data_IF_898092100755
#
_entry.id   IF_898092100755
#
_cell.length_a   1.000
_cell.length_b   1.000
_cell.length_c   1.000
_cell.angle_alpha   90.00
_cell.angle_beta   90.00
_cell.angle_gamma   90.00
#
_symmetry.space_group_name_H-M   'P 1'
#
loop_
_entity.id
_entity.type
_entity.pdbx_description
1 polymer ?
#
# COMPACT_ATOMS: atom_id res chain seq x y z
N UNK A 1 -13.96 -37.00 -0.29
CA UNK A 1 -13.18 -36.65 -1.21
C UNK A 1 -12.63 -35.10 -1.19
N UNK A 2 -11.55 -34.31 -1.83
CA UNK A 2 -11.69 -33.04 -1.70
C UNK A 2 -11.98 -32.59 -2.23
N UNK A 3 -13.29 -31.83 -2.80
CA UNK A 3 -13.26 -30.84 -3.87
C UNK A 3 -12.21 -29.69 -3.80
N UNK A 4 -11.04 -30.31 -4.45
CA UNK A 4 -10.08 -29.11 -4.87
C UNK A 4 -10.51 -28.08 -5.78
N UNK A 5 -11.84 -27.66 -5.64
CA UNK A 5 -12.22 -26.77 -7.04
C UNK A 5 -11.57 -24.93 -6.70
N UNK A 6 -10.91 -25.36 -7.87
CA UNK A 6 -9.97 -24.42 -8.51
C UNK A 6 -9.95 -22.77 -8.53
N UNK A 7 -11.28 -22.40 -7.36
CA UNK A 7 -10.83 -20.95 -6.60
C UNK A 7 -9.99 -20.93 -6.02
N UNK A 8 -8.95 -20.39 -6.39
CA UNK A 8 -7.86 -19.73 -5.56
C UNK A 8 -8.01 -18.59 -4.88
N UNK A 9 -8.18 -19.09 -3.76
CA UNK A 9 -8.59 -18.18 -2.24
C UNK A 9 -7.85 -16.89 -2.13
N UNK A 10 -7.06 -16.32 -3.33
CA UNK A 10 -6.18 -15.54 -3.08
C UNK A 10 -6.86 -13.85 -2.74
N UNK A 11 -6.11 -13.34 -1.77
CA UNK A 11 -6.88 -11.62 -1.80
C UNK A 11 -6.57 -10.77 -2.85
N UNK A 12 -5.62 -11.40 -4.07
CA UNK A 12 -5.82 -10.66 -4.77
C UNK A 12 -7.02 -10.89 -5.95
N UNK A 13 -7.50 -12.56 -6.22
CA UNK A 13 -8.50 -12.51 -6.63
C UNK A 13 -9.82 -11.65 -6.15
N UNK A 14 -9.49 -11.44 -4.52
CA UNK A 14 -11.01 -10.59 -3.94
C UNK A 14 -11.24 -9.47 -4.37
N UNK A 15 -9.47 -8.33 -4.22
CA UNK A 15 -9.68 -7.69 -4.74
C UNK A 15 -10.37 -7.40 -5.75
N UNK A 16 -9.64 -8.08 -7.02
CA UNK A 16 -10.22 -7.75 -8.29
C UNK A 16 -11.77 -8.16 -8.33
N UNK A 17 -12.08 -8.72 -7.69
CA UNK A 17 -13.79 -9.40 -7.73
C UNK A 17 -14.76 -8.28 -7.24
N UNK A 18 -13.87 -7.15 -5.77
CA UNK A 18 -14.45 -6.35 -5.59
C UNK A 18 -14.24 -5.12 -5.77
N UNK A 19 -13.61 -4.40 -6.92
CA UNK A 19 -13.27 -3.55 -8.04
C UNK A 19 -14.31 -3.58 -8.89
N UNK A 20 -14.53 -5.37 -9.93
CA UNK A 20 -15.78 -5.61 -10.84
C UNK A 20 -16.85 -5.21 -10.09
N UNK A 21 -17.23 -5.59 -9.13
CA UNK A 21 -18.55 -5.68 -8.18
C UNK A 21 -18.89 -3.91 -7.57
N UNK A 22 -17.72 -2.98 -7.75
CA UNK A 22 -18.12 -1.77 -7.65
C UNK A 22 -17.91 -1.15 -8.87
N UNK A 23 -18.59 -1.90 -10.04
CA UNK A 23 -18.65 -1.23 -12.09
C UNK A 23 -17.37 -0.53 -12.15
N UNK A 24 -15.92 -1.76 -11.66
CA UNK A 24 -14.81 -1.15 -12.73
C UNK A 24 -14.53 -2.02 -13.80
N UNK A 25 -15.44 -1.66 -14.93
CA UNK A 25 -15.62 -2.71 -15.78
C UNK A 25 -13.97 -2.49 -16.75
N UNK A 26 -13.21 -2.15 -16.65
CA UNK A 26 -11.65 -1.94 -17.56
C UNK A 26 -10.46 -2.68 -16.78
N UNK A 27 -9.80 -3.57 -17.29
CA UNK A 27 -8.15 -3.84 -16.75
C UNK A 27 -7.84 -2.68 -16.13
N UNK A 28 -7.25 -1.19 -17.27
CA UNK A 28 -6.62 -0.06 -16.39
C UNK A 28 -7.17 0.21 -15.19
N UNK A 29 -8.35 0.20 -15.37
CA UNK A 29 -9.29 0.78 -14.16
C UNK A 29 -8.95 -0.25 -12.60
N UNK A 30 -9.25 -1.32 -12.83
CA UNK A 30 -9.12 -2.36 -11.56
C UNK A 30 -7.55 -2.12 -11.44
N UNK A 31 -6.51 -2.49 -12.15
CA UNK A 31 -4.87 -2.38 -11.75
C UNK A 31 -4.85 -1.08 -11.02
N UNK A 32 -5.70 0.18 -11.43
CA UNK A 32 -5.15 1.36 -10.68
C UNK A 32 -5.77 1.39 -9.66
N UNK A 33 -6.81 1.09 -8.89
CA UNK A 33 -7.20 0.52 -7.47
C UNK A 33 -6.45 -0.44 -6.52
N UNK A 34 -6.57 -1.41 -7.26
CA UNK A 34 -5.91 -3.27 -6.77
C UNK A 34 -4.83 -2.67 -6.52
N UNK A 35 -4.12 -1.76 -7.35
CA UNK A 35 -2.37 -1.36 -6.90
C UNK A 35 -1.61 -2.74 -8.00
N UNK A 36 -2.05 -3.53 -8.48
CA UNK A 36 -1.79 -4.63 -9.25
C UNK A 36 -1.58 -4.15 -10.32
N UNK A 37 -0.62 -4.90 -11.00
CA UNK A 37 -0.40 -5.63 -12.11
C UNK A 37 -0.97 -5.37 -13.18
N UNK A 38 -1.22 -4.41 -14.42
CA UNK A 38 -2.21 -5.28 -15.76
C UNK A 38 -2.30 -6.45 -16.18
N UNK A 39 -0.93 -7.13 -16.19
CA UNK A 39 -1.35 -8.43 -16.75
C UNK A 39 -1.20 -9.38 -15.47
N UNK A 40 -1.19 -8.94 -13.83
CA UNK A 40 -1.78 -9.73 -13.14
C UNK A 40 -2.85 -9.75 -12.80
N UNK A 41 -3.80 -8.69 -13.35
CA UNK A 41 -5.28 -8.40 -13.41
C UNK A 41 -5.54 -9.19 -14.52
N UNK A 42 -4.79 -8.92 -15.62
CA UNK A 42 -5.83 -9.99 -16.58
C UNK A 42 -5.65 -11.61 -16.45
N UNK A 43 -4.62 -12.19 -15.49
CA UNK A 43 -4.41 -13.54 -15.53
C UNK A 43 -5.73 -13.34 -14.35
N UNK A 44 -5.72 -13.18 -13.52
CA UNK A 44 -6.97 -12.64 -12.29
C UNK A 44 -8.15 -13.09 -13.07
N UNK A 45 -8.41 -12.33 -14.26
CA UNK A 45 -9.41 -11.75 -14.71
C UNK A 45 -10.00 -13.04 -15.72
N UNK A 46 -9.02 -14.14 -16.41
CA UNK A 46 -9.05 -15.02 -16.82
C UNK A 46 -9.57 -16.20 -16.07
N UNK A 47 -9.13 -16.21 -15.10
CA UNK A 47 -9.34 -17.24 -13.73
C UNK A 47 -11.13 -17.17 -12.84
N UNK A 48 -11.39 -15.98 -13.03
CA UNK A 48 -12.70 -15.36 -12.22
C UNK A 48 -13.51 -15.67 -13.57
N UNK A 49 -13.49 -15.53 -14.63
CA UNK A 49 -13.99 -16.33 -16.05
C UNK A 49 -14.25 -17.66 -16.21
N UNK A 50 -13.05 -18.49 -15.66
CA UNK A 50 -13.27 -19.41 -15.92
C UNK A 50 -13.96 -20.25 -14.71
N UNK A 51 -13.70 -19.55 -13.82
CA UNK A 51 -14.60 -20.28 -12.60
C UNK A 51 -15.75 -19.71 -12.47
N UNK A 52 -16.76 -18.89 -13.67
CA UNK A 52 -18.15 -18.21 -14.30
C UNK A 52 -18.25 -17.37 -12.62
N UNK A 53 -17.67 -16.69 -12.15
CA UNK A 53 -17.76 -15.39 -11.55
C UNK A 53 -17.83 -14.15 -11.58
N UNK A 54 -16.88 -14.06 -13.34
CA UNK A 54 -17.20 -12.38 -14.33
C UNK A 54 -17.77 -12.92 -15.42
N UNK A 55 -18.20 -11.97 -15.38
CA UNK A 55 -17.97 -12.71 -17.79
C UNK A 55 -17.63 -11.28 -18.16
N UNK A 56 -17.34 -11.28 -19.59
CA UNK A 56 -16.23 -10.63 -20.28
C UNK A 56 -17.33 -10.43 -21.41
N UNK A 57 -17.83 -8.75 -21.68
CA UNK A 57 -18.37 -8.46 -23.00
C UNK A 57 -17.58 -7.60 -24.20
N UNK A 58 -17.86 -8.28 -25.34
CA UNK A 58 -16.92 -7.05 -26.57
C UNK A 58 -17.59 -6.52 -26.42
N UNK A 59 -17.49 -5.12 -26.62
CA UNK A 59 -18.06 -3.64 -27.13
C UNK A 59 -17.27 -3.05 -28.69
N UNK A 60 -18.55 -2.50 -29.24
CA UNK A 60 -17.99 -2.01 -30.34
C UNK A 60 -17.57 -0.62 -29.71
N UNK A 61 -16.42 0.19 -29.19
CA UNK A 61 -15.92 1.22 -29.29
C UNK A 61 -15.94 2.36 -30.51
N UNK A 62 -15.98 3.62 -29.62
CA UNK A 62 -15.99 5.14 -30.67
C UNK A 62 -14.62 4.32 -31.66
N UNK A 63 -14.92 5.02 -32.82
CA UNK A 63 -14.10 4.61 -34.06
C UNK A 63 -13.72 2.84 -34.30
N UNK A 64 -14.35 2.04 -33.67
CA UNK A 64 -14.95 0.81 -34.25
C UNK A 64 -13.76 -0.14 -33.62
N UNK A 65 -13.05 0.33 -32.66
CA UNK A 65 -11.74 -1.09 -31.77
C UNK A 65 -12.83 -1.58 -30.97
N UNK A 66 -12.42 -2.37 -30.87
CA UNK A 66 -12.96 -3.61 -29.92
C UNK A 66 -12.35 -3.16 -28.46
N UNK A 67 -13.92 -2.79 -27.56
CA UNK A 67 -13.51 -2.71 -26.15
C UNK A 67 -13.86 -3.53 -25.29
N UNK A 68 -13.34 -4.61 -24.49
CA UNK A 68 -13.49 -5.49 -23.60
C UNK A 68 -13.79 -4.63 -22.20
N UNK A 69 -15.22 -5.15 -21.57
CA UNK A 69 -15.60 -5.04 -20.26
C UNK A 69 -15.79 -5.54 -19.90
N UNK A 70 -15.68 -5.68 -18.47
CA UNK A 70 -15.89 -6.63 -17.39
C UNK A 70 -16.89 -6.39 -16.01
N UNK A 71 -18.06 -7.75 -16.17
CA UNK A 71 -19.09 -7.51 -14.83
C UNK A 71 -18.79 -8.73 -13.82
N UNK A 72 -19.37 -8.39 -12.67
CA UNK A 72 -19.22 -9.95 -11.74
C UNK A 72 -21.29 -10.34 -11.78
N UNK A 73 -20.85 -11.87 -11.92
CA UNK A 73 -22.01 -12.40 -11.36
C UNK A 73 -22.72 -12.64 -10.38
N UNK A 74 -23.92 -12.96 -10.30
CA UNK A 74 -24.95 -13.62 -8.88
C UNK A 74 -24.02 -14.01 -8.22
N UNK A 75 -23.57 -15.09 -8.83
CA UNK A 75 -22.27 -16.05 -8.00
C UNK A 75 -20.83 -15.54 -7.41
N UNK A 76 -20.44 -14.48 -8.40
CA UNK A 76 -19.25 -13.87 -8.30
C UNK A 76 -19.78 -12.97 -6.97
N UNK A 77 -20.74 -12.01 -7.41
CA UNK A 77 -21.34 -11.15 -6.05
C UNK A 77 -21.31 -12.02 -4.28
N UNK A 78 -22.11 -12.73 -4.27
CA UNK A 78 -22.24 -14.30 -3.60
C UNK A 78 -20.98 -14.55 -2.91
N UNK A 79 -19.79 -14.74 -3.71
CA UNK A 79 -18.84 -15.19 -2.61
C UNK A 79 -18.29 -14.15 -2.26
N UNK A 80 -18.09 -12.98 -2.57
CA UNK A 80 -17.32 -11.96 -2.62
C UNK A 80 -17.94 -11.28 -1.33
N UNK A 81 -19.40 -11.14 -0.86
CA UNK A 81 -19.90 -10.62 0.21
C UNK A 81 -19.66 -11.75 1.42
N UNK A 82 -19.88 -13.20 0.89
CA UNK A 82 -19.40 -14.14 1.88
C UNK A 82 -18.10 -13.77 2.77
N UNK A 83 -17.39 -13.75 1.81
CA UNK A 83 -15.55 -13.50 1.79
C UNK A 83 -15.71 -11.81 3.24
N UNK A 84 -16.52 -10.76 2.53
CA UNK A 84 -16.67 -9.72 2.95
C UNK A 84 -17.39 -10.09 4.72
N UNK A 85 -18.36 -10.67 4.89
CA UNK A 85 -18.63 -10.82 5.93
C UNK A 85 -17.60 -11.91 7.03
N UNK A 86 -16.86 -12.95 6.52
CA UNK A 86 -15.77 -13.43 7.43
C UNK A 86 -14.63 -11.81 8.02
N UNK A 87 -14.42 -11.42 6.50
CA UNK A 87 -13.16 -10.19 7.29
C UNK A 87 -13.83 -9.29 8.21
N UNK A 88 -15.24 -8.75 7.80
CA UNK A 88 -15.94 -7.99 9.00
C UNK A 88 -15.89 -8.74 10.10
N UNK A 89 -15.82 -9.87 10.38
CA UNK A 89 -15.49 -10.64 11.75
C UNK A 89 -14.33 -10.34 12.35
N UNK A 90 -13.54 -10.85 11.66
CA UNK A 90 -12.05 -10.90 11.72
C UNK A 90 -11.41 -9.39 11.95
N UNK A 91 -12.16 -8.07 11.32
CA UNK A 91 -11.85 -6.74 11.67
C UNK A 91 -12.54 -6.15 12.68
N UNK A 92 -13.60 -6.36 13.19
CA UNK A 92 -14.25 -6.83 14.72
C UNK A 92 -13.62 -7.01 15.65
N UNK A 93 -12.55 -8.36 15.51
CA UNK A 93 -12.16 -9.18 16.60
C UNK A 93 -10.44 -8.05 16.75
N UNK A 94 -9.94 -7.68 15.76
CA UNK A 94 -8.91 -6.83 15.79
C UNK A 94 -9.40 -5.71 16.65
N UNK A 95 -10.43 -4.89 16.82
CA UNK A 95 -11.26 -4.34 17.38
C UNK A 95 -11.20 -3.91 18.37
N UNK A 96 -11.82 -5.30 19.27
CA UNK A 96 -11.31 -5.69 20.50
C UNK A 96 -10.04 -6.17 21.32
N UNK A 97 -9.56 -6.75 20.64
CA UNK A 97 -8.14 -6.93 20.96
C UNK A 97 -6.91 -5.34 21.01
N UNK A 98 -7.72 -4.33 19.82
CA UNK A 98 -7.32 -3.04 20.68
C UNK A 98 -7.89 -2.72 21.59
N UNK A 99 -9.53 -2.55 21.78
CA UNK A 99 -10.12 -1.89 23.04
C UNK A 99 -9.61 -2.58 24.51
N UNK A 100 -8.87 -3.98 24.19
CA UNK A 100 -8.25 -4.35 25.69
C UNK A 100 -7.05 -4.17 25.64
N UNK A 101 -6.36 -3.40 25.01
CA UNK A 101 -4.82 -3.30 24.93
C UNK A 101 -3.79 -4.37 25.02
N UNK A 102 -4.37 -5.74 24.83
CA UNK A 102 -3.48 -6.85 24.38
C UNK A 102 -2.30 -6.52 23.26
N UNK A 103 -1.17 -5.98 22.89
CA UNK A 103 -0.33 -6.16 21.84
C UNK A 103 0.09 -6.77 21.30
N UNK A 104 0.69 -8.15 22.08
CA UNK A 104 1.07 -9.55 21.74
C UNK A 104 -0.06 -10.17 20.89
N UNK A 105 -1.54 -10.12 21.37
CA UNK A 105 -2.45 -10.71 20.38
C UNK A 105 -2.54 -10.55 19.75
N UNK A 106 -2.81 -9.05 19.96
CA UNK A 106 -2.98 -8.20 18.19
C UNK A 106 -2.04 -8.31 16.94
N UNK A 107 -1.08 -8.26 17.60
CA UNK A 107 0.36 -8.35 16.48
C UNK A 107 -0.01 -10.06 16.18
N UNK A 108 -0.01 -11.30 16.57
CA UNK A 108 0.10 -12.23 16.31
C UNK A 108 -1.10 -12.24 15.06
N UNK A 109 -2.25 -11.78 15.67
CA UNK A 109 -3.54 -11.77 15.02
C UNK A 109 -3.48 -10.88 13.34
N UNK A 110 -2.84 -9.56 13.53
CA UNK A 110 -2.72 -8.95 12.34
C UNK A 110 -1.66 -9.90 11.51
N UNK A 111 -0.32 -10.22 11.70
CA UNK A 111 0.40 -10.96 11.69
C UNK A 111 -0.28 -12.28 10.43
N UNK A 112 -0.93 -13.51 11.30
CA UNK A 112 -1.78 -14.52 10.58
C UNK A 112 -2.58 -13.72 9.56
N UNK A 113 -2.82 -12.72 9.10
CA UNK A 113 -4.31 -12.04 8.91
C UNK A 113 -3.52 -10.97 7.70
N UNK A 114 -1.85 -11.22 7.83
CA UNK A 114 -1.46 -9.65 7.32
C UNK A 114 -2.24 -9.93 5.09
N UNK A 115 -1.91 -10.82 4.93
CA UNK A 115 -1.97 -11.25 3.23
C UNK A 115 -3.81 -10.55 2.79
N UNK A 116 -4.69 -10.47 4.03
CA UNK A 116 -6.06 -9.84 3.98
C UNK A 116 -6.03 -8.65 4.22
N UNK A 117 -5.62 -7.77 4.75
CA UNK A 117 -5.54 -6.40 5.36
C UNK A 117 -5.13 -5.24 4.13
N UNK A 118 -4.85 -5.88 3.07
CA UNK A 118 -4.76 -5.05 1.62
C UNK A 118 -6.43 -5.04 1.07
N UNK A 119 -6.91 -6.56 1.39
CA UNK A 119 -7.93 -5.98 1.01
C UNK A 119 -8.93 -5.45 2.06
N UNK A 120 -9.15 -5.66 3.44
CA UNK A 120 -9.37 -5.14 4.14
C UNK A 120 -9.66 -3.76 4.19
N UNK A 121 -8.47 -3.41 3.61
CA UNK A 121 -8.06 -1.42 3.50
C UNK A 121 -9.05 -1.31 2.29
N UNK A 122 -8.55 -2.22 1.23
CA UNK A 122 -9.26 -1.24 -0.03
C UNK A 122 -10.57 -1.45 -0.26
N UNK A 123 -11.32 -2.37 0.39
CA UNK A 123 -13.09 -3.02 0.06
C UNK A 123 -13.36 -2.08 1.49
N UNK A 124 -12.86 -1.58 2.53
CA UNK A 124 -13.09 -0.50 3.30
C UNK A 124 -13.32 -1.08 4.78
N UNK A 125 -13.56 -2.51 4.96
CA UNK A 125 -13.79 -2.89 6.06
C UNK A 125 -12.70 -2.51 7.10
N UNK A 126 -11.71 -2.46 6.89
CA UNK A 126 -10.95 -1.33 7.91
C UNK A 126 -10.60 0.00 7.66
N UNK A 127 -10.65 0.91 8.06
CA UNK A 127 -9.94 2.57 7.64
C UNK A 127 -9.05 2.72 7.56
N UNK A 128 -7.89 3.21 7.01
CA UNK A 128 -6.50 3.42 6.98
C UNK A 128 -6.20 4.44 8.38
N UNK A 129 -7.39 4.89 9.19
CA UNK A 129 -7.10 5.80 10.64
C UNK A 129 -6.68 4.96 11.30
N UNK A 130 -7.95 3.74 11.30
CA UNK A 130 -7.89 2.18 11.82
C UNK A 130 -6.38 1.41 12.31
N UNK A 131 -6.02 1.10 11.28
CA UNK A 131 -5.32 0.25 10.77
C UNK A 131 -4.17 1.23 11.23
N UNK A 132 -3.86 2.41 11.05
CA UNK A 132 -2.55 3.87 11.51
C UNK A 132 -2.62 3.65 13.36
N UNK A 133 -3.92 3.91 13.70
CA UNK A 133 -4.09 3.72 14.95
C UNK A 133 -3.67 2.64 16.02
N UNK A 134 -3.69 1.16 15.17
CA UNK A 134 -3.08 -0.52 15.11
C UNK A 134 -1.72 -0.30 15.53
N UNK A 135 -1.17 -0.08 13.91
CA UNK A 135 0.37 -0.15 13.89
C UNK A 135 0.90 0.85 15.02
N UNK A 136 0.31 2.49 15.11
CA UNK A 136 0.79 3.09 16.24
C UNK A 136 1.03 2.44 17.52
N UNK A 137 -0.22 1.82 18.23
CA UNK A 137 -0.37 1.35 19.55
C UNK A 137 0.70 0.29 19.45
N UNK A 138 1.29 -0.68 18.65
CA UNK A 138 1.88 -1.90 18.45
C UNK A 138 3.37 -1.34 18.80
N UNK A 139 3.44 0.11 18.49
CA UNK A 139 5.35 0.50 18.27
C UNK A 139 5.49 0.10 17.06
N UNK A 140 5.20 -0.30 15.70
CA UNK A 140 4.99 0.10 14.72
C UNK A 140 5.73 1.85 14.51
N UNK A 141 6.70 2.36 14.74
CA UNK A 141 6.88 3.82 14.44
C UNK A 141 7.20 3.71 13.38
N UNK A 142 6.60 4.53 11.76
CA UNK A 142 6.97 4.63 10.51
C UNK A 142 7.46 5.85 10.69
N UNK A 143 8.73 6.07 11.38
CA UNK A 143 9.27 7.28 12.05
C UNK A 143 10.37 7.08 12.41
N UNK A 144 11.59 6.97 11.13
CA UNK A 144 13.06 6.49 11.49
C UNK A 144 13.54 7.42 12.94
N UNK A 145 12.96 8.70 13.54
CA UNK A 145 13.74 9.15 14.22
C UNK A 145 13.29 8.76 15.86
N UNK A 146 12.49 7.59 15.94
CA UNK A 146 11.99 7.18 17.00
C UNK A 146 12.55 5.92 17.45
N UNK A 147 12.97 4.82 16.49
CA UNK A 147 13.87 3.69 16.41
C UNK A 147 15.19 4.21 17.13
N UNK A 148 15.82 5.58 16.62
CA UNK A 148 16.80 5.68 16.70
C UNK A 148 16.85 6.59 18.36
N UNK A 149 15.80 6.67 19.19
CA UNK A 149 15.95 6.93 20.62
C UNK A 149 15.79 5.77 21.45
N UNK A 150 15.31 4.71 20.78
CA UNK A 150 14.85 3.19 21.59
C UNK A 150 15.87 2.66 21.44
N UNK A 151 16.81 2.50 20.53
CA UNK A 151 18.12 1.43 20.21
C UNK A 151 19.23 2.81 21.28
N UNK A 152 19.19 4.04 21.45
CA UNK A 152 20.26 4.49 21.79
C UNK A 152 19.96 4.95 23.26
N UNK A 153 19.25 3.65 24.24
CA UNK A 153 19.27 4.23 25.78
C UNK A 153 19.31 2.60 26.28
N UNK A 154 20.54 1.46 25.82
CA UNK A 154 20.45 0.29 26.14
C UNK A 154 21.96 -0.02 26.32
N UNK A 155 22.61 0.61 26.47
CA UNK A 155 23.69 0.49 26.68
C UNK A 155 24.84 1.35 27.37
N UNK A 156 26.02 1.07 27.85
CA UNK A 156 27.19 2.09 28.80
C UNK A 156 26.51 2.91 30.30
N UNK A 157 26.09 2.24 30.99
CA UNK A 157 26.74 2.72 32.60
C UNK A 157 27.84 1.88 33.20
N UNK A 158 28.88 2.27 32.51
CA UNK A 158 30.46 1.54 32.59
C UNK A 158 31.60 2.34 32.81
N UNK A 159 31.86 3.66 33.08
CA UNK A 159 32.57 4.39 33.41
C UNK A 159 34.36 4.29 33.46
N UNK A 160 34.33 5.86 33.38
CA UNK A 160 35.94 6.75 33.86
C UNK A 160 37.61 6.24 33.23
N UNK A 161 38.28 7.15 32.46
CA UNK A 161 39.71 6.96 32.04
C UNK A 161 39.98 8.34 31.68
N UNK A 162 40.51 9.14 32.58
CA UNK A 162 42.11 9.93 32.20
C UNK A 162 42.64 10.53 31.09
N UNK A 163 41.73 11.67 30.76
CA UNK A 163 42.92 12.75 30.23
C UNK A 163 44.09 13.01 29.84
N UNK A 164 44.01 13.84 28.79
CA UNK A 164 45.26 15.10 28.71
C UNK A 164 46.23 14.82 28.03
N UNK A 165 46.43 16.01 27.05
CA UNK A 165 47.56 16.77 26.69
C UNK A 165 47.84 16.26 24.96
N UNK A 166 48.47 17.36 23.86
CA UNK A 166 48.99 18.20 23.73
C UNK A 166 49.09 19.05 22.33
N UNK A 167 49.23 20.59 22.42
CA UNK A 167 49.57 21.54 21.00
C UNK A 167 48.67 20.85 19.97
N UNK A 168 48.47 22.07 18.98
CA UNK A 168 49.06 23.14 18.32
C UNK A 168 50.00 23.14 17.58
N UNK A 169 50.58 23.71 16.22
CA UNK A 169 49.42 24.24 15.64
C UNK A 169 50.55 24.86 14.25
N UNK A 170 49.87 25.67 12.87
CA UNK A 170 49.36 26.52 13.04
C UNK A 170 49.04 26.79 11.01
N UNK A 171 48.11 27.81 10.46
CA UNK A 171 48.31 28.80 9.88
C UNK A 171 48.21 28.59 8.05
N UNK A 172 47.24 29.17 7.28
CA UNK A 172 47.49 29.18 5.91
C UNK A 172 46.19 28.38 4.94
N UNK A 173 45.80 29.10 4.00
CA UNK A 173 45.83 30.67 3.56
C UNK A 173 44.42 30.79 2.59
N UNK A 174 44.57 32.39 2.30
CA UNK A 174 43.19 32.55 1.26
C UNK A 174 43.49 33.49 0.01
N UNK A 175 42.78 32.74 -1.15
CA UNK A 175 42.84 33.40 -2.16
C UNK A 175 41.39 32.50 -3.37
N UNK A 176 41.22 32.78 -4.22
CA UNK A 176 40.63 33.95 -5.20
C UNK A 176 40.51 33.91 -6.12
N UNK A 177 39.67 34.54 -6.80
CA UNK A 177 39.45 34.08 -8.33
C UNK A 177 38.33 33.20 -8.68
N UNK A 178 37.55 33.01 -9.94
CA UNK A 178 37.10 33.87 -10.68
C UNK A 178 35.34 33.77 -10.52
N UNK A 179 34.63 34.27 -11.55
CA UNK A 179 33.57 34.48 -12.07
C UNK A 179 32.68 33.46 -12.67
N UNK A 180 31.45 33.55 -12.62
CA UNK A 180 30.66 32.85 -13.03
C UNK A 180 29.42 34.04 -13.07
N UNK A 181 29.18 35.07 -14.13
CA UNK A 181 27.86 36.01 -14.04
C UNK A 181 27.13 35.69 -15.04
N UNK A 182 25.76 35.22 -14.65
CA UNK A 182 24.73 35.35 -15.72
C UNK A 182 23.64 35.74 -15.51
N UNK A 183 23.82 37.50 -14.73
CA UNK A 183 22.71 38.27 -14.53
C UNK A 183 21.91 38.75 -15.48
N UNK A 184 21.65 38.17 -16.76
CA UNK A 184 20.99 39.12 -18.19
C UNK A 184 19.35 38.73 -18.04
N UNK A 185 18.94 40.17 -17.61
CA UNK A 185 17.26 39.85 -17.89
C UNK A 185 17.07 41.53 -18.66
N UNK A 186 16.74 41.41 -19.99
CA UNK A 186 15.84 42.47 -20.81
C UNK A 186 15.46 42.25 -21.95
N UNK A 187 14.46 42.98 -22.10
CA UNK A 187 13.95 42.92 -23.80
C UNK A 187 12.98 41.69 -24.83
N UNK A 188 11.95 42.27 -25.11
CA UNK A 188 11.28 41.69 -26.44
C UNK A 188 10.02 41.19 -25.97
N UNK A 189 8.75 41.73 -25.92
CA UNK A 189 8.55 42.46 -26.78
C UNK A 189 7.66 42.57 -28.07
N UNK A 190 6.64 41.67 -28.09
CA UNK A 190 6.32 41.46 -29.35
C UNK A 190 4.56 41.57 -29.34
N UNK A 191 4.13 42.53 -30.29
CA UNK A 191 2.64 42.94 -30.33
C UNK A 191 2.65 43.60 -31.81
N UNK A 192 1.20 43.25 -32.42
CA UNK A 192 0.96 43.89 -33.54
C UNK A 192 1.37 43.33 -34.62
N UNK A 193 -0.44 43.33 -35.89
CA UNK A 193 -0.80 42.98 -37.11
C UNK A 193 -0.34 41.33 -37.19
#
# INVERSE_FOLDING_TARGET
>A
MSSDNGFSQSPNHFMVLDAISRGMKKIDSIAKVTKLSKDEVELIVNDLQTQKLITKETKKGFFGNKKIEVYSTETGFKILESKKQELVSKSKYLQQLYETGNKDQMQSYMDDNRMWMPMMLMSGIMSMVMFGSMMSFMGMAMNPAESAQSEGQADDSGGSGADDTGAASDAGDTGGSSDMDVGGMDTGGFDSF
#
